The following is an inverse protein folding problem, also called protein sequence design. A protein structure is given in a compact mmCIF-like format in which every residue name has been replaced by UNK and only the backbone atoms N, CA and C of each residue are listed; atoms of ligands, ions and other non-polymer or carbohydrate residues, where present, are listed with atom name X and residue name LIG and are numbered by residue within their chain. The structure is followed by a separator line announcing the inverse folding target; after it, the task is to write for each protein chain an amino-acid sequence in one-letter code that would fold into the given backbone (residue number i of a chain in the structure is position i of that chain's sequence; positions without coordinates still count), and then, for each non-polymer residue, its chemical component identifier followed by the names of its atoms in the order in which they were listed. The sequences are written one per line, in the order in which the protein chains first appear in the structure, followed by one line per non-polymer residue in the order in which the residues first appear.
data_IF_199353113033
#
_entry.id   IF_199353113033
#
_cell.length_a   1.000
_cell.length_b   1.000
_cell.length_c   1.000
_cell.angle_alpha   90.00
_cell.angle_beta   90.00
_cell.angle_gamma   90.00
#
_symmetry.space_group_name_H-M   'P 1'
#
loop_
_entity.id
_entity.type
_entity.pdbx_description
1 polymer ?
#
# COMPACT_ATOMS: atom_id res chain seq x y z
N UNK A 1 -8.96 -44.70 -52.12
CA UNK A 1 -9.79 -43.58 -52.97
C UNK A 1 -10.65 -44.32 -54.29
N UNK A 2 -11.61 -44.80 -53.56
CA UNK A 2 -13.12 -45.34 -54.49
C UNK A 2 -13.70 -44.40 -54.50
N UNK A 3 -14.19 -43.39 -54.32
CA UNK A 3 -14.69 -42.07 -54.35
C UNK A 3 -14.79 -40.62 -54.42
N UNK A 4 -14.61 -39.94 -55.32
CA UNK A 4 -14.58 -38.29 -54.80
C UNK A 4 -14.58 -37.86 -54.01
N UNK A 5 -15.42 -38.12 -52.95
CA UNK A 5 -16.35 -37.94 -51.34
C UNK A 5 -14.33 -38.81 -50.56
N UNK A 6 -13.52 -38.97 -50.92
CA UNK A 6 -12.39 -39.78 -50.25
C UNK A 6 -11.32 -38.84 -50.26
N UNK A 7 -11.37 -37.21 -50.94
CA UNK A 7 -9.96 -36.80 -50.98
C UNK A 7 -10.04 -35.96 -50.03
N UNK A 8 -8.34 -35.77 -49.54
CA UNK A 8 -8.04 -35.09 -48.55
C UNK A 8 -8.09 -33.93 -48.49
N UNK A 9 -8.99 -33.41 -47.35
CA UNK A 9 -9.17 -32.24 -47.22
C UNK A 9 -8.43 -31.73 -46.36
N UNK A 10 -7.17 -31.14 -46.40
CA UNK A 10 -6.54 -30.25 -45.32
C UNK A 10 -6.86 -28.83 -45.04
N UNK A 11 -7.86 -28.69 -44.25
CA UNK A 11 -8.48 -26.90 -44.10
C UNK A 11 -7.39 -26.77 -43.01
N UNK A 12 -6.92 -25.53 -42.60
CA UNK A 12 -6.33 -25.18 -41.99
C UNK A 12 -6.98 -24.98 -40.28
N UNK A 13 -7.87 -25.54 -39.72
CA UNK A 13 -8.33 -25.73 -38.18
C UNK A 13 -7.51 -25.17 -37.36
N UNK A 14 -8.14 -24.62 -36.10
CA UNK A 14 -7.95 -24.51 -34.79
C UNK A 14 -6.89 -26.45 -34.34
N UNK A 15 -5.83 -26.43 -33.79
CA UNK A 15 -5.40 -27.58 -33.23
C UNK A 15 -6.15 -28.11 -32.50
N UNK A 16 -5.91 -29.88 -32.48
CA UNK A 16 -7.03 -30.23 -31.42
C UNK A 16 -6.67 -29.90 -30.22
N UNK A 17 -7.80 -29.51 -29.48
CA UNK A 17 -7.69 -28.42 -28.29
C UNK A 17 -7.67 -27.32 -28.14
N UNK A 18 -7.88 -26.41 -29.25
CA UNK A 18 -8.00 -25.04 -28.81
C UNK A 18 -6.82 -24.39 -28.76
N UNK A 19 -7.56 -22.69 -29.07
CA UNK A 19 -6.60 -21.48 -28.90
C UNK A 19 -6.87 -21.53 -27.37
N UNK A 20 -5.41 -20.76 -26.35
CA UNK A 20 -5.53 -20.42 -25.17
C UNK A 20 -6.73 -19.53 -24.68
N UNK A 21 -7.26 -19.39 -23.72
CA UNK A 21 -7.62 -18.25 -23.55
C UNK A 21 -6.93 -16.91 -23.34
N UNK A 22 -7.25 -16.09 -24.43
CA UNK A 22 -6.60 -15.12 -24.30
C UNK A 22 -7.46 -13.83 -23.37
N UNK A 23 -6.95 -13.02 -22.56
CA UNK A 23 -7.07 -12.26 -21.70
C UNK A 23 -7.86 -10.74 -22.39
N UNK A 24 -8.42 -10.33 -22.78
CA UNK A 24 -9.24 -9.14 -23.22
C UNK A 24 -9.46 -8.26 -22.31
N UNK A 25 -9.61 -8.16 -21.12
CA UNK A 25 -9.96 -7.43 -20.03
C UNK A 25 -9.46 -6.48 -19.23
N UNK A 26 -8.90 -5.46 -19.35
CA UNK A 26 -8.58 -4.31 -18.12
C UNK A 26 -8.45 -4.91 -16.63
N UNK A 27 -7.29 -5.49 -16.11
CA UNK A 27 -7.19 -5.91 -14.73
C UNK A 27 -6.56 -4.78 -13.47
N UNK A 28 -6.94 -3.59 -13.37
CA UNK A 28 -6.36 -2.87 -12.00
C UNK A 28 -6.29 -3.36 -10.86
N UNK A 29 -5.24 -3.82 -10.28
CA UNK A 29 -5.30 -4.65 -8.81
C UNK A 29 -5.02 -3.49 -7.94
N UNK A 30 -6.16 -3.72 -6.76
CA UNK A 30 -6.95 -2.57 -5.55
C UNK A 30 -5.44 -3.32 -4.47
N UNK A 31 -4.27 -3.27 -4.96
CA UNK A 31 -3.72 -3.41 -3.61
C UNK A 31 -3.72 -2.60 -2.07
N UNK A 32 -4.25 -1.65 -2.06
CA UNK A 32 -3.76 -0.73 -1.19
C UNK A 32 -4.19 -1.00 -0.02
N UNK A 33 -4.16 -0.37 1.34
CA UNK A 33 -4.54 -0.60 2.51
C UNK A 33 -6.25 0.15 2.77
N UNK A 34 -6.93 -0.48 3.01
CA UNK A 34 -8.01 0.25 3.43
C UNK A 34 -8.44 1.54 3.59
N UNK A 35 -9.46 2.46 3.75
CA UNK A 35 -9.51 4.07 4.38
C UNK A 35 -9.52 3.60 5.76
N UNK A 36 -10.20 2.65 6.38
CA UNK A 36 -10.15 2.22 7.99
C UNK A 36 -8.77 2.15 8.00
N UNK A 37 -8.23 1.68 7.60
CA UNK A 37 -6.41 1.06 7.98
C UNK A 37 -5.52 2.16 8.37
N UNK A 38 -5.84 3.04 6.95
CA UNK A 38 -4.89 4.75 6.76
C UNK A 38 -5.58 5.20 8.02
N UNK A 39 -6.60 5.84 8.49
CA UNK A 39 -7.41 6.25 8.97
C UNK A 39 -6.52 5.80 10.59
N UNK A 40 -6.99 4.90 10.72
CA UNK A 40 -6.45 3.79 12.27
C UNK A 40 -5.02 4.66 12.59
N UNK A 41 -4.03 4.37 11.53
CA UNK A 41 -2.54 4.39 11.32
C UNK A 41 -2.32 5.71 11.78
N UNK A 42 -3.38 6.87 10.82
CA UNK A 42 -2.94 8.49 11.01
C UNK A 42 -2.73 8.88 12.28
N UNK A 43 -4.36 8.48 12.98
CA UNK A 43 -4.97 8.66 14.25
C UNK A 43 -3.78 8.19 15.85
N UNK A 44 -3.71 6.76 15.20
CA UNK A 44 -2.73 6.12 15.97
C UNK A 44 -1.12 6.69 16.27
N UNK A 45 -0.84 7.16 15.38
CA UNK A 45 0.76 7.76 14.92
C UNK A 45 0.43 9.46 15.88
N UNK A 46 -0.28 10.12 15.03
CA UNK A 46 -0.89 11.63 16.00
C UNK A 46 -0.94 11.75 17.21
N UNK A 47 -1.97 10.43 18.26
CA UNK A 47 -2.05 10.48 19.75
C UNK A 47 -1.12 9.94 20.41
N UNK A 48 -0.33 9.27 19.73
CA UNK A 48 1.25 8.91 19.87
C UNK A 48 2.23 10.19 19.99
N UNK A 49 2.64 10.63 18.51
CA UNK A 49 3.38 11.98 18.59
C UNK A 49 3.00 12.68 19.55
N UNK A 50 1.57 13.52 20.09
CA UNK A 50 1.39 14.54 20.88
C UNK A 50 1.87 13.98 22.43
N UNK A 51 1.62 12.57 22.69
CA UNK A 51 2.19 12.08 23.97
C UNK A 51 3.27 12.47 23.97
N UNK A 52 4.04 12.25 22.82
CA UNK A 52 5.44 12.33 23.66
C UNK A 52 6.34 13.77 23.35
N UNK A 53 5.51 14.55 22.39
CA UNK A 53 5.25 16.34 22.39
C UNK A 53 4.87 16.65 23.92
N UNK A 54 4.10 16.06 24.31
CA UNK A 54 3.77 16.56 25.97
C UNK A 54 4.69 15.83 26.84
N UNK A 55 5.09 14.99 26.96
CA UNK A 55 6.42 14.26 27.91
C UNK A 55 8.10 15.69 27.43
N UNK A 56 8.07 15.36 26.31
CA UNK A 56 9.10 16.66 25.99
C UNK A 56 8.88 17.67 26.58
N UNK A 57 7.88 18.76 26.18
CA UNK A 57 7.48 19.70 26.85
C UNK A 57 7.61 19.90 28.17
N UNK A 58 6.98 19.20 29.54
CA UNK A 58 7.63 18.90 30.67
C UNK A 58 8.89 19.43 30.90
N UNK A 59 9.81 17.92 30.23
CA UNK A 59 10.82 18.32 30.48
C UNK A 59 11.91 19.57 30.40
N UNK A 60 11.83 20.01 29.14
CA UNK A 60 11.83 21.50 28.60
C UNK A 60 11.69 22.27 29.44
N UNK A 61 10.34 22.35 30.29
CA UNK A 61 10.14 23.65 30.73
C UNK A 61 10.55 23.65 32.30
N UNK A 62 11.30 21.98 32.80
CA UNK A 62 12.04 22.19 33.94
C UNK A 62 13.13 22.75 34.08
N UNK A 63 13.73 22.17 32.93
CA UNK A 63 15.41 22.19 32.02
C UNK A 63 15.22 24.25 32.16
N UNK A 64 14.48 24.45 31.32
CA UNK A 64 14.31 26.69 31.10
C UNK A 64 14.06 26.81 32.88
N UNK A 65 13.47 26.23 33.84
CA UNK A 65 13.34 27.25 34.89
C UNK A 65 14.41 26.89 35.89
N UNK A 66 14.94 26.14 35.48
CA UNK A 66 16.02 25.73 36.48
C UNK A 66 17.55 26.73 35.87
N UNK A 67 17.78 26.99 34.60
CA UNK A 67 18.60 27.50 34.27
C UNK A 67 18.67 29.01 34.48
N UNK A 68 16.80 29.47 34.10
CA UNK A 68 16.81 30.81 34.84
C UNK A 68 17.09 31.13 36.33
N UNK A 69 16.45 30.30 37.08
CA UNK A 69 16.96 30.52 38.26
C UNK A 69 18.21 30.52 39.03
N UNK A 70 19.41 29.71 38.24
CA UNK A 70 20.93 30.08 38.44
C UNK A 70 21.33 31.09 37.66
N UNK A 71 20.75 31.64 36.35
CA UNK A 71 21.57 33.35 35.57
C UNK A 71 21.10 34.15 36.73
N UNK A 72 19.89 33.84 37.17
CA UNK A 72 19.22 35.32 38.53
C UNK A 72 19.37 35.51 39.91
N UNK A 73 20.49 34.24 40.11
CA UNK A 73 21.30 34.06 41.46
C UNK A 73 22.20 34.54 41.34
N UNK A 74 23.22 34.26 40.42
CA UNK A 74 24.72 34.76 39.81
C UNK A 74 24.63 36.46 39.63
N UNK A 75 23.33 37.34 39.12
CA UNK A 75 23.29 38.60 39.18
C UNK A 75 22.66 39.36 40.53
#
# INVERSE_FOLDING_TARGET
MTSVREMPLLEDGPPPGGFPPVRCAWRIPSKGPSAAAIFLVALGAFSCGMYQVGQGNRIRRVICCSQSHTTNASS
#
